data_IF_669021644696
#
_entry.id   IF_669021644696
#
_cell.length_a   1.000
_cell.length_b   1.000
_cell.length_c   1.000
_cell.angle_alpha   90.00
_cell.angle_beta   90.00
_cell.angle_gamma   90.00
#
_symmetry.space_group_name_H-M   'P 1'
#
loop_
_entity.id
_entity.type
_entity.pdbx_description
1 polymer ?
#
# COMPACT_ATOMS: atom_id res chain seq x y z
N UNK A 1 -0.76 25.30 7.70
CA UNK A 1 -1.90 24.16 8.01
C UNK A 1 -2.16 23.76 6.67
N UNK A 2 -1.44 22.07 6.85
CA UNK A 2 -2.09 21.12 5.56
C UNK A 2 -3.77 21.21 5.26
N UNK A 3 -3.93 21.29 4.03
CA UNK A 3 -5.13 20.71 3.66
C UNK A 3 -5.11 19.45 3.98
N UNK A 4 -6.47 18.92 5.04
CA UNK A 4 -6.74 17.14 5.04
C UNK A 4 -6.51 16.46 3.33
N UNK A 5 -5.87 15.54 3.15
CA UNK A 5 -6.03 15.03 1.80
C UNK A 5 -6.66 13.08 2.29
N UNK A 6 -7.26 12.61 1.03
CA UNK A 6 -8.29 11.54 1.29
C UNK A 6 -6.95 10.36 1.25
N UNK A 7 -6.48 9.53 2.27
CA UNK A 7 -4.97 8.63 2.27
C UNK A 7 -5.81 7.33 1.66
N UNK A 8 -5.03 6.79 0.37
CA UNK A 8 -5.59 5.71 -0.14
C UNK A 8 -4.61 4.58 0.51
N UNK A 9 -4.84 3.71 0.48
CA UNK A 9 -3.84 2.58 0.64
C UNK A 9 -3.77 1.41 -0.63
N UNK A 10 -2.23 1.75 -1.14
CA UNK A 10 -2.58 0.77 -2.51
C UNK A 10 -2.02 -0.89 -2.08
N UNK A 11 -2.39 -1.88 -1.71
CA UNK A 11 -2.12 -2.73 -1.51
C UNK A 11 -2.12 -4.59 -2.72
N UNK A 12 -1.44 -5.11 -2.34
CA UNK A 12 -1.15 -6.21 -3.24
C UNK A 12 -0.08 -6.91 -2.99
N UNK A 13 -0.20 -8.32 -3.35
CA UNK A 13 1.73 -9.04 -3.16
C UNK A 13 2.50 -8.62 -4.17
N UNK A 14 3.38 -9.09 -4.13
CA UNK A 14 4.54 -8.94 -4.86
C UNK A 14 3.91 -8.86 -6.84
N UNK A 15 4.89 -7.67 -7.30
CA UNK A 15 5.18 -7.85 -8.84
C UNK A 15 3.27 -7.80 -9.01
N UNK A 16 2.36 -7.07 -8.41
CA UNK A 16 1.05 -7.11 -8.77
C UNK A 16 0.33 -5.78 -9.26
N UNK A 17 1.37 -4.78 -9.71
CA UNK A 17 1.00 -3.48 -10.45
C UNK A 17 0.95 -2.22 -9.28
N UNK A 18 0.95 -2.55 -7.80
CA UNK A 18 0.98 -1.39 -6.98
C UNK A 18 1.36 0.05 -7.63
N UNK A 19 2.71 -0.06 -7.41
CA UNK A 19 3.90 1.12 -7.61
C UNK A 19 3.40 1.73 -9.41
N UNK A 20 2.96 0.79 -10.02
CA UNK A 20 2.42 1.47 -11.30
C UNK A 20 1.08 2.03 -11.11
N UNK A 21 0.21 1.06 -10.18
CA UNK A 21 -1.33 2.00 -10.01
C UNK A 21 -0.78 3.46 -9.36
N UNK A 22 -0.06 3.63 -8.51
CA UNK A 22 -0.43 4.37 -7.15
C UNK A 22 0.47 5.60 -8.39
N UNK A 23 1.97 5.43 -8.82
CA UNK A 23 2.23 7.02 -10.14
C UNK A 23 1.31 7.00 -10.96
N UNK A 24 0.33 6.19 -11.65
CA UNK A 24 -0.74 6.50 -12.89
C UNK A 24 -1.77 7.41 -11.91
N UNK A 25 -1.94 7.15 -10.83
CA UNK A 25 -3.07 7.70 -9.90
C UNK A 25 -2.79 9.29 -9.55
N UNK A 26 -1.66 9.05 -8.94
CA UNK A 26 -0.96 10.28 -8.73
C UNK A 26 -0.85 11.74 -9.92
N UNK A 27 -0.47 10.87 -11.27
CA UNK A 27 -0.34 12.03 -12.39
C UNK A 27 -1.54 12.34 -12.76
N UNK A 28 -2.84 11.38 -12.63
CA UNK A 28 -3.68 11.54 -12.82
C UNK A 28 -4.75 12.96 -12.53
N UNK A 29 -4.30 12.43 -11.12
CA UNK A 29 -4.83 13.71 -10.14
C UNK A 29 -4.33 14.62 -9.84
N UNK A 30 -3.22 14.70 -10.20
CA UNK A 30 -2.23 15.87 -9.93
C UNK A 30 -1.56 15.79 -9.05
N UNK A 31 -1.33 15.13 -8.11
CA UNK A 31 -1.07 15.00 -6.34
C UNK A 31 0.37 13.84 -6.50
N UNK A 32 0.30 13.58 -4.93
CA UNK A 32 1.65 12.80 -4.74
C UNK A 32 1.55 11.32 -4.49
N UNK A 33 2.54 10.25 -4.26
CA UNK A 33 2.32 8.86 -3.77
C UNK A 33 3.88 9.01 -2.70
N UNK A 34 3.32 7.82 -2.62
CA UNK A 34 4.37 7.63 -1.32
C UNK A 34 5.01 5.95 -1.84
N UNK A 35 6.23 5.78 -3.06
CA UNK A 35 6.86 4.63 -2.93
C UNK A 35 7.21 3.56 -1.97
N UNK A 36 7.42 2.36 -2.10
CA UNK A 36 7.34 1.30 -1.06
C UNK A 36 8.88 1.43 -0.79
N UNK A 37 8.98 1.89 0.28
CA UNK A 37 10.58 1.82 1.08
C UNK A 37 11.77 0.22 1.12
N UNK A 38 10.54 -0.66 1.31
CA UNK A 38 11.21 -1.79 1.25
C UNK A 38 12.55 -2.13 0.18
N UNK A 39 11.87 -1.61 -0.81
CA UNK A 39 12.85 -1.80 -2.28
C UNK A 39 14.13 -0.37 -2.22
N UNK A 40 14.03 0.05 -1.70
CA UNK A 40 15.11 1.22 -1.15
C UNK A 40 15.67 0.84 -0.25
N UNK A 41 15.15 -0.04 0.80
CA UNK A 41 16.22 -0.60 1.66
C UNK A 41 16.96 -1.82 1.28
N UNK A 42 16.68 -2.65 0.15
CA UNK A 42 17.14 -3.82 -0.12
C UNK A 42 18.24 -3.55 -1.16
N UNK A 43 17.66 -2.32 -2.28
CA UNK A 43 18.83 -1.37 -2.98
C UNK A 43 20.11 -1.12 -2.05
N UNK A 44 20.10 -0.35 -1.15
CA UNK A 44 21.15 0.14 -0.08
C UNK A 44 21.58 -0.55 0.70
N UNK A 45 21.04 -1.48 1.31
CA UNK A 45 21.37 -2.87 2.26
C UNK A 45 21.98 -3.86 1.33
N UNK A 46 21.89 -3.89 0.04
CA UNK A 46 22.31 -5.02 -0.44
C UNK A 46 21.90 -6.49 -0.23
N UNK A 47 20.74 -6.72 0.44
CA UNK A 47 20.26 -7.58 0.80
C UNK A 47 18.64 -7.82 1.24
N UNK A 48 18.06 -8.77 1.64
CA UNK A 48 16.59 -9.05 2.06
C UNK A 48 16.37 -8.62 3.07
N UNK A 49 15.34 -7.83 3.69
CA UNK A 49 15.64 -7.88 5.59
C UNK A 49 15.21 -9.30 6.08
N UNK A 50 15.52 -9.02 7.53
CA UNK A 50 15.35 -10.14 8.20
C UNK A 50 14.10 -9.21 9.43
N UNK A 51 13.55 -10.34 10.51
CA UNK A 51 12.65 -9.88 10.86
C UNK A 51 13.09 -8.67 12.08
N UNK A 52 13.79 -8.31 12.25
CA UNK A 52 14.21 -7.21 13.28
C UNK A 52 14.61 -5.58 12.27
N UNK A 53 14.59 -6.19 11.19
CA UNK A 53 14.43 -5.01 10.01
C UNK A 53 13.15 -4.44 9.96
N UNK A 54 11.47 -5.21 10.14
CA UNK A 54 10.40 -5.00 9.48
C UNK A 54 9.66 -4.01 10.04
N UNK A 55 9.96 -3.46 11.57
CA UNK A 55 9.30 -2.29 12.73
C UNK A 55 10.06 -1.24 11.68
N UNK A 56 11.23 -1.03 11.83
CA UNK A 56 12.25 -0.23 11.27
C UNK A 56 11.65 0.31 9.77
N UNK A 57 11.55 -0.68 8.64
CA UNK A 57 10.82 -0.28 7.56
C UNK A 57 9.41 -0.31 7.12
N UNK A 58 8.36 -0.74 8.11
CA UNK A 58 6.96 -0.18 8.15
C UNK A 58 6.99 1.27 9.01
N UNK A 59 7.61 1.52 10.04
CA UNK A 59 7.86 3.07 10.33
C UNK A 59 8.42 3.96 9.41
N UNK A 60 9.59 3.79 9.16
CA UNK A 60 9.68 4.75 7.91
C UNK A 60 8.70 5.02 6.78
N UNK A 61 8.07 4.08 6.43
CA UNK A 61 6.81 3.86 5.24
C UNK A 61 5.88 5.22 5.93
N UNK A 62 5.66 5.06 6.93
CA UNK A 62 4.69 5.74 7.85
C UNK A 62 5.21 7.30 7.57
N UNK A 63 5.96 7.44 8.24
CA UNK A 63 7.21 8.77 8.04
C UNK A 63 6.88 9.92 6.76
N UNK A 64 7.52 8.86 5.89
CA UNK A 64 7.34 9.05 4.39
C UNK A 64 5.83 9.45 4.01
N UNK A 65 5.10 8.87 4.67
CA UNK A 65 3.39 8.94 4.16
C UNK A 65 3.35 10.65 4.97
N UNK A 66 3.31 10.70 5.79
CA UNK A 66 3.46 11.58 6.83
C UNK A 66 4.29 13.20 6.05
N UNK A 67 5.21 13.15 5.55
CA UNK A 67 5.84 13.79 4.69
C UNK A 67 4.90 14.54 3.68
N UNK A 68 4.61 13.22 2.96
CA UNK A 68 4.18 13.68 1.52
C UNK A 68 2.52 14.19 1.53
N UNK A 69 2.18 13.64 2.53
CA UNK A 69 0.76 14.33 2.61
C UNK A 69 0.59 16.28 2.75
N UNK A 70 2.03 16.60 3.32
CA UNK A 70 1.68 18.22 3.23
C UNK A 70 2.06 18.65 1.89
N UNK A 71 2.39 17.58 0.67
CA UNK A 71 2.33 17.95 -0.55
C UNK A 71 0.90 17.68 -1.67
N UNK A 72 0.42 16.96 -0.43
CA UNK A 72 -0.82 15.83 -1.17
C UNK A 72 -2.31 17.34 -1.63
N UNK A 73 -2.60 16.81 -3.05
CA UNK A 73 -3.78 17.65 -3.82
C UNK A 73 -5.14 16.76 -3.43
N UNK A 74 -6.00 17.14 -2.12
CA UNK A 74 -7.18 15.84 -2.30
C UNK A 74 -6.76 14.79 -2.00
N UNK A 75 -5.63 13.97 -2.75
CA UNK A 75 -5.26 12.39 -2.08
C UNK A 75 -4.07 12.36 -2.30
N UNK A 76 -3.63 11.09 -1.56
CA UNK A 76 -2.38 10.64 -0.93
C UNK A 76 -2.17 9.72 -0.97
N UNK A 77 -1.63 8.91 -2.59
CA UNK A 77 -1.50 7.55 -2.61
C UNK A 77 -0.21 6.55 -1.98
N UNK A 78 -0.77 5.93 -1.08
CA UNK A 78 0.45 5.20 -0.37
C UNK A 78 0.63 3.25 -1.00
N UNK A 79 1.88 3.41 -1.50
CA UNK A 79 2.56 2.14 -1.90
C UNK A 79 3.33 1.75 -1.42
N UNK A 80 3.35 0.72 -0.14
CA UNK A 80 2.33 0.10 0.45
C UNK A 80 2.00 0.78 1.80
N UNK A 81 1.83 0.05 2.53
CA UNK A 81 1.21 0.33 4.06
C UNK A 81 1.30 -0.84 5.16
N UNK A 82 2.07 -0.08 6.19
CA UNK A 82 2.53 -0.91 7.18
C UNK A 82 1.52 -2.67 7.67
N UNK A 83 0.61 -2.52 6.68
CA UNK A 83 -0.15 -3.84 6.82
C UNK A 83 0.90 -4.91 6.27
N UNK A 84 1.32 -4.64 4.93
CA UNK A 84 1.73 -5.42 4.30
C UNK A 84 2.94 -5.88 4.42
N UNK A 85 3.68 -5.06 5.36
CA UNK A 85 4.97 -5.27 5.80
C UNK A 85 4.59 -6.67 7.52
N UNK A 86 3.59 -6.18 7.86
CA UNK A 86 2.97 -7.06 8.99
C UNK A 86 2.40 -8.66 8.23
N UNK A 87 1.96 -8.87 7.36
CA UNK A 87 1.27 -10.06 6.23
C UNK A 87 2.55 -10.67 5.96
N UNK A 88 3.81 -9.86 5.06
CA UNK A 88 5.05 -10.49 4.93
C UNK A 88 5.73 -11.38 6.06
N UNK A 89 6.05 -10.24 7.30
CA UNK A 89 6.33 -10.87 8.43
C UNK A 89 6.09 -11.96 9.12
N UNK A 90 4.92 -12.35 9.12
CA UNK A 90 3.90 -13.01 9.66
C UNK A 90 4.73 -14.30 8.39
N UNK A 91 4.52 -14.42 7.36
CA UNK A 91 4.94 -15.66 6.84
C UNK A 91 6.16 -15.96 6.43
N UNK A 92 7.29 -14.86 6.62
CA UNK A 92 8.83 -15.50 6.19
C UNK A 92 9.37 -15.87 7.98
N UNK A 93 8.85 -14.81 9.18
CA UNK A 93 9.03 -15.23 10.46
C UNK A 93 8.86 -15.71 11.74
N UNK A 94 6.98 -16.38 11.60
CA UNK A 94 6.62 -16.93 11.99
C UNK A 94 6.08 -15.97 12.93
N UNK A 95 5.38 -14.80 12.81
CA UNK A 95 5.40 -14.13 13.55
C UNK A 95 5.20 -12.12 13.47
N UNK A 96 5.09 -11.30 14.19
CA UNK A 96 5.85 -9.71 13.64
C UNK A 96 5.42 -9.21 15.68
N UNK A 97 6.70 -8.60 15.69
CA UNK A 97 7.33 -7.79 16.84
C UNK A 97 5.59 -6.79 17.15
N UNK A 98 5.28 -6.75 18.36
CA UNK A 98 4.40 -6.02 19.33
C UNK A 98 4.55 -4.46 18.27
N UNK A 99 5.53 -4.25 17.92
CA UNK A 99 5.50 -2.72 17.46
C UNK A 99 5.29 -2.42 16.46
N UNK A 100 5.40 -3.70 15.57
CA UNK A 100 4.70 -3.62 14.09
C UNK A 100 3.28 -3.73 13.80
N UNK A 101 2.50 -4.72 14.55
CA UNK A 101 1.29 -4.75 14.73
C UNK A 101 0.32 -3.74 15.27
N UNK A 102 1.20 -3.08 16.21
CA UNK A 102 0.27 -1.86 16.66
C UNK A 102 0.81 -0.74 15.70
N UNK A 103 1.70 -0.28 15.17
CA UNK A 103 1.63 0.49 14.11
C UNK A 103 0.81 0.01 12.74
N UNK A 104 0.74 -1.27 11.95
CA UNK A 104 -0.34 -1.21 11.93
C UNK A 104 -2.16 -1.31 11.83
N UNK A 105 -2.81 -1.09 13.33
CA UNK A 105 -3.68 -0.70 13.85
C UNK A 105 -3.89 0.45 14.08
N UNK A 106 -2.66 1.10 14.34
CA UNK A 106 -2.45 2.51 14.85
C UNK A 106 -2.82 3.03 12.87
N UNK A 107 -2.37 3.16 12.17
CA UNK A 107 -2.40 3.52 10.78
C UNK A 107 -3.72 3.83 9.36
N UNK A 108 -4.31 4.51 9.64
CA UNK A 108 -5.64 4.45 8.97
C UNK A 108 -5.35 5.13 8.06
N UNK A 109 -6.31 4.67 6.66
CA UNK A 109 -6.73 4.84 5.34
C UNK A 109 -7.94 5.21 4.91
N UNK A 110 -8.52 6.25 4.17
CA UNK A 110 -9.70 6.50 3.71
C UNK A 110 -10.37 5.38 2.97
N UNK A 111 -9.51 5.65 2.24
CA UNK A 111 -10.01 4.43 1.01
C UNK A 111 -8.49 3.25 0.81
N UNK A 112 -9.12 1.76 0.86
CA UNK A 112 -8.15 0.27 0.44
C UNK A 112 -8.60 0.05 -0.75
N UNK A 113 -7.71 -0.46 -1.89
CA UNK A 113 -7.44 -0.49 -2.97
C UNK A 113 -6.30 -1.70 -3.03
N UNK A 114 -7.28 -3.00 -3.48
CA UNK A 114 -6.02 -4.22 -3.38
C UNK A 114 -5.51 -4.75 -5.40
N UNK A 115 -4.94 -4.36 -5.76
CA UNK A 115 -4.44 -4.96 -6.88
C UNK A 115 -4.10 -6.25 -7.14
N UNK A 116 -5.38 -7.11 -7.67
CA UNK A 116 -5.06 -8.57 -8.17
C UNK A 116 -3.90 -9.00 -8.72
N UNK A 117 -3.78 -9.97 -8.48
CA UNK A 117 -2.22 -10.97 -9.23
C UNK A 117 -2.84 -11.43 -10.64
N UNK A 118 -3.64 -10.48 -11.16
CA UNK A 118 -4.24 -11.16 -12.55
C UNK A 118 -3.44 -11.22 -13.29
N UNK A 119 -2.17 -10.79 -13.75
CA UNK A 119 -1.48 -10.63 -14.91
C UNK A 119 -0.38 -11.67 -14.68
N UNK A 120 0.13 -11.94 -15.93
CA UNK A 120 1.19 -13.16 -15.73
C UNK A 120 2.19 -12.71 -14.73
N UNK A 121 2.74 -13.65 -14.47
CA UNK A 121 3.91 -13.62 -13.52
C UNK A 121 5.50 -12.97 -13.54
N UNK A 122 6.06 -12.18 -13.66
CA UNK A 122 7.52 -11.70 -13.95
C UNK A 122 8.41 -11.96 -13.22
N UNK A 123 9.71 -12.74 -13.33
CA UNK A 123 10.57 -12.52 -12.01
C UNK A 123 11.34 -11.50 -12.34
N UNK A 124 11.59 -11.09 -11.11
CA UNK A 124 12.24 -9.38 -10.95
C UNK A 124 13.36 -9.25 -9.55
N UNK A 125 14.08 -9.42 -9.42
CA UNK A 125 15.11 -9.35 -8.98
C UNK A 125 15.47 -10.68 -7.86
N UNK A 126 16.09 -9.85 -6.61
CA UNK A 126 16.24 -11.14 -5.51
C UNK A 126 14.84 -11.16 -4.25
N UNK A 127 13.97 -10.08 -4.41
CA UNK A 127 12.54 -10.65 -3.54
C UNK A 127 11.62 -11.21 -4.15
N UNK A 128 11.37 -11.80 -5.21
CA UNK A 128 10.28 -12.38 -5.73
C UNK A 128 10.61 -14.13 -6.28
N UNK A 129 10.09 -14.92 -5.57
CA UNK A 129 9.82 -16.23 -5.50
C UNK A 129 9.32 -16.97 -6.00
N UNK A 130 7.63 -17.05 -6.51
CA UNK A 130 6.79 -17.87 -7.03
C UNK A 130 5.53 -17.66 -7.31
N UNK A 131 4.88 -17.75 -8.06
CA UNK A 131 3.60 -17.42 -8.53
C UNK A 131 2.86 -18.27 -7.50
N UNK A 132 2.79 -19.36 -6.81
CA UNK A 132 2.47 -19.68 -5.62
C UNK A 132 2.27 -19.00 -4.50
N UNK A 133 3.91 -18.31 -4.54
CA UNK A 133 4.37 -17.57 -3.36
C UNK A 133 3.03 -16.11 -3.36
N UNK A 134 3.17 -15.40 -4.57
CA UNK A 134 2.04 -14.07 -4.72
C UNK A 134 0.33 -14.74 -4.54
N UNK A 135 0.44 -15.79 -5.14
CA UNK A 135 -1.16 -16.09 -5.16
C UNK A 135 -1.54 -16.38 -3.11
N UNK A 136 -0.10 -17.04 -2.09
CA UNK A 136 -0.50 -16.84 -0.73
C UNK A 136 -0.27 -15.69 0.04
N UNK A 137 0.52 -15.19 -0.55
CA UNK A 137 0.45 -13.50 0.26
C UNK A 137 -0.53 -12.67 -0.25
N UNK A 138 -1.04 -12.89 -1.47
CA UNK A 138 -2.65 -11.68 -1.58
C UNK A 138 -4.00 -12.83 -0.71
N UNK A 139 -3.88 -13.94 -0.75
CA UNK A 139 -4.77 -14.49 0.22
C UNK A 139 -4.84 -14.11 1.83
N UNK A 140 -3.34 -14.28 2.25
CA UNK A 140 -3.09 -13.94 3.41
C UNK A 140 -3.11 -12.40 3.42
N UNK A 141 -3.09 -11.62 2.59
CA UNK A 141 -3.56 -9.85 2.98
C UNK A 141 -5.24 -9.92 2.77
N UNK A 142 -6.16 -11.01 2.04
CA UNK A 142 -7.65 -10.51 1.97
C UNK A 142 -8.30 -11.18 3.78
N UNK A 143 -7.39 -12.10 3.86
CA UNK A 143 -7.71 -13.02 5.40
C UNK A 143 -7.12 -11.69 6.33
N UNK A 144 -6.19 -10.94 6.49
CA UNK A 144 -5.93 -9.48 7.02
C UNK A 144 -7.00 -8.71 7.30
N UNK A 145 -7.33 -8.02 6.11
CA UNK A 145 -8.18 -6.91 5.98
C UNK A 145 -9.91 -7.39 6.32
N UNK A 146 -10.17 -8.51 5.98
CA UNK A 146 -11.48 -9.33 6.54
C UNK A 146 -11.32 -9.66 8.09
N UNK A 147 -10.53 -9.98 8.77
CA UNK A 147 -10.22 -10.56 10.08
C UNK A 147 -10.13 -8.98 11.10
N UNK A 148 -9.61 -7.86 10.58
CA UNK A 148 -9.45 -6.49 10.77
C UNK A 148 -10.72 -5.66 10.72
N UNK A 149 -11.65 -5.92 9.92
CA UNK A 149 -12.80 -5.08 9.54
C UNK A 149 -12.69 -4.39 8.21
N UNK A 150 -11.33 -4.32 7.90
CA UNK A 150 -10.94 -2.88 7.18
C UNK A 150 -11.71 -3.19 5.61
N UNK A 151 -12.54 -2.53 5.08
CA UNK A 151 -13.05 -2.16 3.82
C UNK A 151 -12.28 -2.28 2.94
N UNK A 152 -11.97 -3.09 1.65
CA UNK A 152 -10.85 -3.26 0.66
C UNK A 152 -11.65 -3.21 -0.68
N UNK A 153 -11.48 -2.60 -1.77
CA UNK A 153 -11.72 -2.98 -3.13
C UNK A 153 -10.67 -3.69 -4.09
N UNK A 154 -10.95 -4.40 -4.59
CA UNK A 154 -10.14 -5.57 -5.03
C UNK A 154 -9.65 -5.09 -6.79
N UNK A 155 -8.86 -4.82 -7.01
CA UNK A 155 -9.18 -4.19 -8.57
C UNK A 155 -8.31 -4.53 -9.74
N UNK A 156 -8.62 -5.63 -10.91
CA UNK A 156 -8.50 -6.14 -11.53
C UNK A 156 -7.79 -5.85 -13.41
N UNK A 157 -7.50 -6.84 -13.75
CA UNK A 157 -7.12 -6.53 -15.08
C UNK A 157 -5.67 -5.11 -15.47
N UNK A 158 -5.87 -4.87 -16.56
CA UNK A 158 -4.73 -3.53 -16.96
C UNK A 158 -4.82 -2.60 -16.47
N UNK A 159 -3.64 -1.59 -16.31
CA UNK A 159 -3.55 -1.02 -15.67
C UNK A 159 -4.96 0.02 -15.92
N UNK A 160 -5.56 0.66 -17.12
CA UNK A 160 -6.22 1.56 -17.41
C UNK A 160 -7.97 1.32 -16.82
N UNK A 161 -7.87 -0.75 -16.78
CA UNK A 161 -8.97 -0.79 -16.16
C UNK A 161 -8.70 -0.90 -15.12
N UNK A 162 -8.04 -0.89 -13.79
CA UNK A 162 -7.66 -0.26 -12.53
C UNK A 162 -8.22 1.32 -12.81
N UNK A 163 -7.46 1.49 -13.60
CA UNK A 163 -7.69 3.19 -13.15
C UNK A 163 -9.55 3.44 -13.28
N UNK A 164 -9.75 2.96 -14.29
CA UNK A 164 -11.33 3.24 -14.28
C UNK A 164 -12.19 2.20 -13.34
N UNK A 165 -12.40 1.37 -12.57
CA UNK A 165 -12.51 0.57 -11.14
C UNK A 165 -12.07 1.52 -10.21
N UNK A 166 -10.75 2.28 -9.90
CA UNK A 166 -10.43 2.94 -9.06
C UNK A 166 -11.28 4.54 -8.87
N UNK A 167 -11.58 5.27 -10.45
CA UNK A 167 -12.49 6.92 -10.15
C UNK A 167 -13.51 6.39 -9.64
N UNK A 168 -13.99 5.99 -9.18
CA UNK A 168 -15.81 6.27 -8.90
C UNK A 168 -15.50 6.06 -7.79
N UNK A 169 -13.98 5.58 -7.12
CA UNK A 169 -14.23 4.71 -5.47
C UNK A 169 -13.62 5.92 -4.68
N UNK A 170 -12.15 6.39 -5.48
CA UNK A 170 -11.94 7.70 -5.27
C UNK A 170 -12.69 9.18 -5.19
N UNK A 171 -13.99 9.46 -5.85
CA UNK A 171 -14.90 10.44 -5.83
C UNK A 171 -15.45 9.83 -4.69
N UNK A 172 -16.07 8.75 -4.38
CA UNK A 172 -16.83 8.69 -3.19
C UNK A 172 -16.02 8.61 -1.64
N UNK A 173 -14.88 8.52 -1.97
CA UNK A 173 -14.07 8.54 -0.38
C UNK A 173 -14.02 10.39 -0.75
N UNK A 174 -13.52 11.37 -1.63
CA UNK A 174 -13.38 12.84 -1.48
C UNK A 174 -14.81 12.86 -1.19
N UNK A 175 -15.47 12.51 -1.68
CA UNK A 175 -17.31 13.16 -1.43
C UNK A 175 -17.16 13.19 0.09
N UNK A 176 -16.80 12.08 0.73
CA UNK A 176 -17.13 11.71 1.99
C UNK A 176 -16.05 12.72 3.12
N UNK A 177 -15.49 13.05 2.13
CA UNK A 177 -13.97 13.61 3.28
C UNK A 177 -14.07 14.86 3.73
N UNK A 178 -14.28 15.61 4.99
CA UNK A 178 -15.42 16.12 5.59
C UNK A 178 -14.95 17.19 4.62
N UNK A 179 -15.82 18.42 4.30
CA UNK A 179 -15.58 19.56 3.82
C UNK A 179 -14.30 20.37 4.27
N UNK A 180 -13.20 20.78 3.36
CA UNK A 180 -12.17 21.58 3.46
C UNK A 180 -13.22 22.79 3.44
N UNK A 181 -13.17 23.04 4.44
CA UNK A 181 -13.84 24.68 5.12
C UNK A 181 -12.66 25.72 4.23
N UNK A 182 -12.50 26.17 3.39
CA UNK A 182 -11.65 27.07 2.54
C UNK A 182 -12.01 28.51 3.63
N UNK A 183 -12.07 28.48 4.55
CA UNK A 183 -11.39 30.09 4.99
C UNK A 183 -10.47 30.96 4.23
#
# INVERSE_FOLDING_TARGET
MTAPCVRVAILGAESSGKSTLAAALAERYGTVWVPEYLREFVEKQGRVPVAADQFGIARTQVEREAAAAAQARNFLFCDTTPLMTLVYSRHYFDGADAPLAALADATQYDLTLVTAPDSPWVADGLQRESEAVRQLIYRYLLDELDARGIAYHVLHDSLEARLEQAAPLLQQALAAAPAISLN
#
